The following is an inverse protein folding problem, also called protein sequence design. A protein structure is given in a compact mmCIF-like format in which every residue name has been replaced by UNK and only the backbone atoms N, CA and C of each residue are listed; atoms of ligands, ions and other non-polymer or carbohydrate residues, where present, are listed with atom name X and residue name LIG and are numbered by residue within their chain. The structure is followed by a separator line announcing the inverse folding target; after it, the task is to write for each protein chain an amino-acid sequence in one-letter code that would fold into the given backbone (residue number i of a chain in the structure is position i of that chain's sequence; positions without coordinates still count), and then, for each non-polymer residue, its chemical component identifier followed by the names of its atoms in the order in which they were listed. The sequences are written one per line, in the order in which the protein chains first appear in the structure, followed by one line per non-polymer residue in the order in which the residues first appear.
data_IF_404021950790
#
_entry.id   IF_404021950790
#
_cell.length_a   1.000
_cell.length_b   1.000
_cell.length_c   1.000
_cell.angle_alpha   90.00
_cell.angle_beta   90.00
_cell.angle_gamma   90.00
#
_symmetry.space_group_name_H-M   'P 1'
#
loop_
_entity.id
_entity.type
_entity.pdbx_description
1 polymer ?
#
# COMPACT_ATOMS: atom_id res chain seq x y z
N UNK A 1 -10.06 -20.29 20.63
CA UNK A 1 -8.28 -20.89 21.67
C UNK A 1 -8.41 -22.47 21.88
N UNK A 2 -7.27 -23.26 21.56
CA UNK A 2 -7.19 -24.54 20.74
C UNK A 2 -6.46 -25.26 22.40
N UNK A 3 -6.26 -25.88 22.43
CA UNK A 3 -5.40 -27.11 23.68
C UNK A 3 -4.40 -25.12 24.14
N UNK A 4 -5.26 -24.95 24.89
CA UNK A 4 -4.66 -23.83 26.14
C UNK A 4 -3.57 -22.62 25.11
N UNK A 5 -3.32 -22.81 23.36
CA UNK A 5 -2.78 -21.70 22.78
C UNK A 5 -4.27 -20.65 21.91
N UNK A 6 -4.03 -19.85 22.52
CA UNK A 6 -4.42 -18.68 21.28
C UNK A 6 -3.85 -18.86 19.63
N UNK A 7 -5.21 -18.54 19.00
CA UNK A 7 -4.95 -18.56 17.77
C UNK A 7 -5.69 -17.10 17.53
N UNK A 8 -4.50 -16.56 16.97
CA UNK A 8 -5.32 -15.49 16.06
C UNK A 8 -5.22 -15.48 14.61
N UNK A 9 -6.32 -15.38 14.30
CA UNK A 9 -6.92 -15.48 12.28
C UNK A 9 -7.42 -14.41 12.17
N UNK A 10 -6.41 -14.38 10.98
CA UNK A 10 -6.22 -12.99 10.43
C UNK A 10 -7.12 -12.56 9.16
N UNK A 11 -8.02 -12.02 9.25
CA UNK A 11 -9.15 -11.32 8.26
C UNK A 11 -8.62 -11.51 6.76
N UNK A 12 -8.55 -12.17 6.11
CA UNK A 12 -8.15 -11.69 4.90
C UNK A 12 -9.63 -11.15 3.61
N UNK A 13 -8.75 -9.14 3.89
CA UNK A 13 -9.91 -8.58 3.35
C UNK A 13 -8.83 -8.13 2.39
N UNK A 14 -9.31 -7.28 1.09
CA UNK A 14 -8.91 -6.61 0.09
C UNK A 14 -9.07 -5.40 0.47
N UNK A 15 -9.48 -5.01 1.63
CA UNK A 15 -8.46 -3.99 2.53
C UNK A 15 -7.69 -3.37 2.32
N UNK A 16 -6.72 -4.59 2.76
CA UNK A 16 -5.22 -4.90 2.89
C UNK A 16 -4.19 -4.48 1.23
N UNK A 17 -5.12 -4.44 0.22
CA UNK A 17 -4.25 -4.49 -1.51
C UNK A 17 -5.31 -3.25 -1.88
N UNK A 18 -6.68 -3.19 -1.94
CA UNK A 18 -6.96 -1.82 -2.79
C UNK A 18 -6.34 -0.57 -2.68
N UNK A 19 -6.21 0.03 -1.40
CA UNK A 19 -5.87 1.33 -1.08
C UNK A 19 -4.20 1.27 -1.74
N UNK A 20 -3.48 0.17 -1.38
CA UNK A 20 -2.11 0.41 -1.56
C UNK A 20 -1.91 0.37 -3.09
N UNK A 21 -2.97 -0.72 -4.34
CA UNK A 21 -2.52 -0.30 -5.78
C UNK A 21 -3.35 0.97 -6.06
N UNK A 22 -4.42 1.10 -5.50
CA UNK A 22 -5.63 2.76 -6.30
C UNK A 22 -4.07 4.53 -5.59
N UNK A 23 -3.59 4.20 -4.97
CA UNK A 23 -2.56 5.08 -4.36
C UNK A 23 -0.94 4.85 -5.09
N UNK A 24 -0.83 3.84 -5.77
CA UNK A 24 0.40 3.29 -6.40
C UNK A 24 -0.21 3.56 -7.80
N UNK A 25 -1.28 3.32 -8.40
CA UNK A 25 -1.76 4.02 -9.72
C UNK A 25 -1.80 5.70 -9.79
N UNK A 26 -2.25 6.18 -9.01
CA UNK A 26 -2.52 7.57 -9.21
C UNK A 26 -1.05 8.22 -8.99
N UNK A 27 0.18 7.88 -7.66
CA UNK A 27 0.97 8.54 -7.64
C UNK A 27 1.99 8.38 -8.77
N UNK A 28 2.05 7.30 -9.32
CA UNK A 28 2.87 7.01 -10.93
C UNK A 28 2.30 7.25 -11.91
N UNK A 29 1.04 8.08 -12.32
CA UNK A 29 0.13 8.03 -13.26
C UNK A 29 -0.12 6.94 -14.44
N UNK A 30 0.21 5.55 -13.70
CA UNK A 30 -0.17 4.55 -15.07
C UNK A 30 -1.67 4.51 -15.45
N UNK A 31 -1.44 4.27 -16.77
CA UNK A 31 -2.25 4.48 -17.77
C UNK A 31 -3.20 3.06 -17.66
N UNK A 32 -2.61 1.73 -16.95
CA UNK A 32 -3.50 0.73 -16.94
C UNK A 32 -3.25 -0.02 -15.44
N UNK A 33 -4.02 -0.78 -15.14
CA UNK A 33 -3.49 -1.80 -14.20
C UNK A 33 -2.86 -2.99 -15.10
N UNK A 34 -2.34 -3.57 -14.57
CA UNK A 34 -1.86 -4.99 -15.05
C UNK A 34 -1.99 -6.37 -14.09
N UNK A 35 -2.87 -7.59 -14.66
CA UNK A 35 -2.19 -8.63 -13.37
C UNK A 35 -0.41 -8.62 -13.15
N UNK A 36 0.34 -7.97 -13.41
CA UNK A 36 1.61 -8.32 -12.91
C UNK A 36 1.71 -6.76 -11.67
N UNK A 37 0.74 -5.96 -11.51
CA UNK A 37 0.66 -4.77 -10.68
C UNK A 37 -0.12 -5.49 -9.52
N UNK A 38 -0.89 -6.04 -9.96
CA UNK A 38 -2.02 -7.05 -8.76
C UNK A 38 -1.19 -7.91 -8.27
N UNK A 39 -0.16 -8.75 -8.92
CA UNK A 39 0.65 -10.13 -8.09
C UNK A 39 2.10 -9.51 -7.56
N UNK A 40 2.61 -7.64 -7.93
CA UNK A 40 3.15 -7.59 -6.80
C UNK A 40 2.32 -6.91 -5.86
N UNK A 41 1.26 -6.31 -6.03
CA UNK A 41 0.93 -5.85 -4.48
C UNK A 41 0.49 -7.50 -3.27
N UNK A 42 0.51 -8.10 -4.12
CA UNK A 42 0.02 -9.50 -3.42
C UNK A 42 1.67 -9.77 -2.63
N UNK A 43 2.83 -9.73 -3.34
CA UNK A 43 3.92 -10.07 -3.07
C UNK A 43 4.28 -9.03 -1.39
N UNK A 44 4.22 -7.61 -1.70
CA UNK A 44 4.37 -6.86 -1.25
C UNK A 44 3.42 -6.84 0.06
N UNK A 45 2.32 -7.46 0.16
CA UNK A 45 1.26 -7.60 1.35
C UNK A 45 1.91 -8.85 2.06
N UNK A 46 2.35 -10.03 1.54
CA UNK A 46 3.11 -11.27 2.08
C UNK A 46 4.43 -10.94 2.94
N UNK A 47 5.47 -9.85 2.06
CA UNK A 47 6.63 -9.22 2.95
C UNK A 47 6.41 -8.73 3.86
N UNK A 48 5.04 -8.00 4.23
CA UNK A 48 4.91 -7.24 5.37
C UNK A 48 4.17 -8.39 6.61
N UNK A 49 3.90 -9.35 5.95
CA UNK A 49 3.61 -10.87 7.02
C UNK A 49 4.44 -10.77 8.33
N UNK A 50 3.81 -10.78 9.49
CA UNK A 50 4.67 -11.28 10.58
C UNK A 50 5.04 -12.61 10.48
N UNK A 51 4.35 -13.65 10.32
CA UNK A 51 5.52 -14.89 10.05
C UNK A 51 6.43 -14.67 9.45
N UNK A 52 6.44 -14.07 7.75
CA UNK A 52 7.64 -13.76 7.32
C UNK A 52 8.95 -12.95 7.89
N UNK A 53 8.76 -12.41 8.90
CA UNK A 53 9.73 -11.52 9.49
C UNK A 53 10.30 -12.08 10.74
N UNK A 54 9.75 -13.33 10.74
CA UNK A 54 10.32 -14.49 12.08
C UNK A 54 9.55 -14.32 13.40
N UNK A 55 8.38 -13.56 13.46
CA UNK A 55 7.97 -13.33 14.72
C UNK A 55 6.71 -14.08 14.73
N UNK A 56 6.40 -14.89 15.95
CA UNK A 56 5.09 -15.70 16.24
C UNK A 56 3.59 -14.64 16.37
N UNK A 57 2.96 -14.85 14.41
CA UNK A 57 2.15 -14.00 14.38
C UNK A 57 1.68 -14.65 13.56
N UNK A 58 0.26 -13.87 13.38
CA UNK A 58 -0.55 -14.09 11.99
C UNK A 58 -0.22 -13.51 11.03
N UNK A 59 -1.18 -14.61 9.66
CA UNK A 59 -0.61 -14.53 8.43
C UNK A 59 -0.24 -13.21 7.52
N UNK A 60 -1.20 -12.31 7.87
CA UNK A 60 -0.96 -11.08 7.88
C UNK A 60 -0.95 -9.95 8.79
N UNK A 61 -0.50 -8.70 7.99
CA UNK A 61 0.02 -8.01 9.42
C UNK A 61 -1.48 -6.94 10.35
N UNK A 62 -1.21 -6.25 11.01
CA UNK A 62 -1.74 -5.90 12.02
C UNK A 62 -2.87 -4.62 11.13
N UNK A 63 -4.07 -4.90 11.52
CA UNK A 63 -5.05 -3.30 10.68
C UNK A 63 -4.52 -2.44 10.78
N UNK A 64 -3.71 -2.02 12.14
CA UNK A 64 -3.21 -0.67 12.83
C UNK A 64 -2.01 -0.08 11.92
N UNK A 65 -1.07 -0.97 11.12
CA UNK A 65 -0.23 -1.34 9.95
C UNK A 65 -0.36 -0.98 8.72
N UNK A 66 -1.99 -1.01 8.45
CA UNK A 66 -2.55 -0.94 6.88
C UNK A 66 -2.14 0.14 6.15
N UNK A 67 -1.84 1.62 7.03
CA UNK A 67 -1.07 2.91 6.53
C UNK A 67 0.00 2.93 6.05
N UNK A 68 1.46 1.95 6.37
CA UNK A 68 2.53 1.39 6.51
C UNK A 68 2.27 0.54 5.32
N UNK A 69 1.33 -0.55 5.26
CA UNK A 69 1.44 -1.49 4.62
C UNK A 69 0.46 -1.09 2.74
N UNK A 70 -0.16 -0.12 3.00
CA UNK A 70 -1.03 0.72 1.81
C UNK A 70 0.64 1.42 0.95
N UNK A 71 1.19 2.32 1.81
CA UNK A 71 2.22 2.92 0.77
C UNK A 71 3.34 1.92 0.38
N UNK A 72 3.32 0.97 1.09
CA UNK A 72 4.68 -0.21 0.83
C UNK A 72 3.99 -0.56 -0.50
N UNK A 73 2.81 -1.19 -0.45
CA UNK A 73 2.44 -1.90 -1.61
C UNK A 73 2.05 -0.73 -3.01
N UNK A 74 1.87 0.59 -2.62
CA UNK A 74 1.79 1.60 -3.71
C UNK A 74 3.25 1.68 -4.27
N UNK A 75 4.38 1.71 -3.62
CA UNK A 75 5.53 2.11 -4.25
C UNK A 75 5.77 1.07 -5.00
N UNK A 76 5.41 -0.40 -4.53
CA UNK A 76 6.01 -1.59 -5.66
C UNK A 76 4.63 -2.01 -6.44
N UNK A 77 3.74 -1.54 -6.87
CA UNK A 77 2.89 -1.61 -8.10
C UNK A 77 3.46 -0.02 -9.09
N UNK A 78 3.91 0.97 -8.11
CA UNK A 78 4.32 2.25 -9.20
C UNK A 78 5.50 1.47 -9.86
N UNK A 79 6.72 0.71 -9.35
CA UNK A 79 7.70 0.24 -9.91
C UNK A 79 7.41 -1.08 -11.04
N UNK A 80 6.33 -1.46 -10.56
CA UNK A 80 5.93 -2.60 -11.33
C UNK A 80 5.11 -2.01 -12.67
N UNK A 81 4.26 -1.11 -12.64
CA UNK A 81 3.93 0.04 -13.77
C UNK A 81 4.47 0.85 -14.70
N UNK A 82 6.15 1.02 -13.73
CA UNK A 82 6.96 2.01 -14.44
C UNK A 82 7.90 0.91 -15.76
N UNK A 83 7.92 -0.59 -15.20
CA UNK A 83 9.00 -1.91 -15.51
C UNK A 83 8.02 -2.03 -17.04
N UNK A 84 6.57 -2.15 -16.38
CA UNK A 84 5.87 -2.60 -17.93
C UNK A 84 6.03 -1.22 -19.01
N UNK A 85 5.98 0.30 -18.71
CA UNK A 85 5.59 1.01 -19.85
C UNK A 85 4.00 1.74 -19.53
N UNK A 86 4.02 1.35 -18.44
CA UNK A 86 2.41 2.29 -18.21
C UNK A 86 2.69 3.39 -17.37
N UNK A 87 3.60 3.26 -16.66
CA UNK A 87 4.28 4.92 -16.53
C UNK A 87 5.33 5.44 -16.58
N UNK A 88 6.35 6.66 -16.59
CA UNK A 88 6.90 7.50 -16.67
C UNK A 88 8.21 6.88 -15.79
N UNK A 89 9.18 6.07 -16.43
CA UNK A 89 10.27 5.85 -15.55
C UNK A 89 11.14 7.07 -14.71
N UNK A 90 10.88 7.23 -13.45
CA UNK A 90 11.11 8.42 -12.50
C UNK A 90 11.74 7.81 -10.96
N UNK A 91 12.80 8.58 -10.58
CA UNK A 91 13.39 7.91 -9.57
C UNK A 91 12.42 7.74 -7.94
N UNK A 92 13.08 6.51 -7.26
CA UNK A 92 12.17 6.05 -6.31
C UNK A 92 12.25 7.23 -5.45
N UNK A 93 12.45 7.93 -5.13
CA UNK A 93 12.24 9.21 -4.38
C UNK A 93 10.88 9.96 -4.68
N UNK A 94 10.74 10.46 -6.23
CA UNK A 94 9.44 10.63 -6.80
C UNK A 94 8.36 10.38 -6.47
N UNK A 95 8.71 8.86 -6.03
CA UNK A 95 7.38 7.75 -6.53
C UNK A 95 7.37 8.31 -4.85
N UNK A 96 8.15 8.03 -3.96
CA UNK A 96 8.00 8.68 -2.51
C UNK A 96 7.11 9.58 -2.28
N UNK A 97 7.51 10.75 -2.66
CA UNK A 97 7.26 11.65 -2.27
C UNK A 97 5.61 11.95 -3.26
N UNK A 98 5.35 11.65 -4.38
CA UNK A 98 4.01 11.58 -5.14
C UNK A 98 2.97 10.86 -4.20
N UNK A 99 3.75 9.72 -3.67
CA UNK A 99 2.63 8.83 -2.87
C UNK A 99 2.31 9.62 -1.27
N UNK A 100 3.30 10.60 -0.88
CA UNK A 100 3.24 11.59 0.36
C UNK A 100 2.02 12.40 0.07
N UNK A 101 1.94 12.89 -1.26
CA UNK A 101 1.27 13.93 -1.74
C UNK A 101 -0.06 13.58 -1.73
N UNK A 102 -0.22 12.62 -2.13
CA UNK A 102 -1.59 11.50 -2.45
C UNK A 102 -2.21 11.54 -1.17
N UNK A 103 -1.64 10.87 -0.13
CA UNK A 103 -2.00 10.66 0.78
C UNK A 103 -2.50 11.02 1.96
N UNK A 104 -4.37 11.39 1.85
CA UNK A 104 -4.70 12.12 2.65
C UNK A 104 -4.63 11.99 4.25
N UNK A 105 -4.82 12.89 5.03
CA UNK A 105 -4.06 13.26 6.26
C UNK A 105 -6.07 13.45 6.96
N UNK A 106 -6.38 13.44 8.00
CA UNK A 106 -7.38 13.52 8.62
C UNK A 106 -7.43 14.99 9.47
N UNK A 107 -7.19 15.95 8.76
CA UNK A 107 -6.74 17.24 9.50
C UNK A 107 -7.10 18.32 8.96
N UNK A 108 -8.12 19.31 9.93
CA UNK A 108 -8.26 20.10 9.10
C UNK A 108 -7.52 21.26 8.49
N UNK A 109 -8.27 21.90 6.98
CA UNK A 109 -6.88 22.33 5.93
C UNK A 109 -7.85 23.75 6.93
N UNK A 110 -6.69 24.92 6.50
CA UNK A 110 -6.63 26.05 7.04
C UNK A 110 -7.19 26.86 6.07
N UNK A 111 -8.24 27.08 5.98
CA UNK A 111 -8.93 28.02 4.63
C UNK A 111 -8.38 29.53 4.79
N UNK A 112 -8.24 30.14 4.18
CA UNK A 112 -8.23 31.88 3.74
C UNK A 112 -9.04 31.98 3.09
N UNK A 113 -9.89 33.12 3.84
CA UNK A 113 -10.88 34.11 2.94
C UNK A 113 -10.41 35.09 2.25
N UNK A 114 -10.63 34.57 0.63
CA UNK A 114 -10.39 34.99 -0.23
C UNK A 114 -11.64 36.44 -0.60
N UNK A 115 -11.53 37.57 -0.27
CA UNK A 115 -12.43 38.73 -0.45
C UNK A 115 -12.39 38.56 -2.00
N UNK A 116 -13.37 38.55 -2.99
CA UNK A 116 -13.35 38.97 -3.89
C UNK A 116 -13.44 40.25 -4.54
#
# INVERSE_FOLDING_TARGET
EYKGKRYVIAQCNNSFIFPGIGLGVIACGATRVTDAMLMSASRALAECSPLVKGEEGSLLPDLADIHQVSRYIAKMVAKTAMLQGKAAQIPDEVIDQAIEANFWRPEYRRYRRTSF
#
